data_IF_509364522249
#
_entry.id   IF_509364522249
#
_cell.length_a   1.000
_cell.length_b   1.000
_cell.length_c   1.000
_cell.angle_alpha   90.00
_cell.angle_beta   90.00
_cell.angle_gamma   90.00
#
_symmetry.space_group_name_H-M   'P 1'
#
loop_
_entity.id
_entity.type
_entity.pdbx_description
1 polymer ?
#
# COMPACT_ATOMS: atom_id res chain seq x y z
N UNK A 1 -20.12 -0.03 9.79
CA UNK A 1 -19.08 1.06 9.66
C UNK A 1 -18.41 1.39 8.61
N UNK A 2 -18.81 2.45 7.82
CA UNK A 2 -18.07 2.20 6.37
C UNK A 2 -16.88 2.38 6.51
N UNK A 3 -16.11 1.61 6.06
CA UNK A 3 -14.60 2.02 5.66
C UNK A 3 -14.22 2.88 4.78
N UNK A 4 -14.37 4.35 4.47
CA UNK A 4 -13.78 5.10 3.32
C UNK A 4 -12.57 4.80 2.93
N UNK A 5 -12.46 4.36 1.99
CA UNK A 5 -11.39 4.34 0.99
C UNK A 5 -9.98 4.40 0.97
N UNK A 6 -10.09 6.37 1.49
CA UNK A 6 -9.34 6.61 2.17
C UNK A 6 -9.25 6.55 3.29
N UNK A 7 -8.61 5.71 3.65
CA UNK A 7 -8.01 5.46 4.98
C UNK A 7 -6.67 5.89 5.19
N UNK A 8 -6.34 6.49 6.61
CA UNK A 8 -5.43 6.94 6.77
C UNK A 8 -3.85 5.85 6.78
N UNK A 9 -4.11 4.97 6.85
CA UNK A 9 -3.61 3.69 6.50
C UNK A 9 -2.86 3.77 4.94
N UNK A 10 -3.63 3.98 3.93
CA UNK A 10 -3.27 4.18 2.52
C UNK A 10 -2.41 5.09 2.69
N UNK A 11 -2.97 6.74 2.88
CA UNK A 11 -2.34 7.68 3.20
C UNK A 11 -0.75 7.28 3.89
N UNK A 12 -0.43 7.17 5.28
CA UNK A 12 0.56 6.45 5.35
C UNK A 12 1.78 5.48 4.76
N UNK A 13 0.79 4.97 4.03
CA UNK A 13 1.56 3.73 3.58
C UNK A 13 2.09 4.24 1.92
N UNK A 14 1.52 5.36 1.30
CA UNK A 14 1.46 6.39 -0.22
C UNK A 14 2.85 6.87 0.36
N UNK A 15 2.87 8.07 1.79
CA UNK A 15 3.71 8.94 2.22
C UNK A 15 5.20 7.73 2.21
N UNK A 16 5.40 6.85 2.83
CA UNK A 16 6.64 5.78 3.40
C UNK A 16 7.44 5.96 1.87
N UNK A 17 6.23 5.21 1.19
CA UNK A 17 6.75 5.06 -0.51
C UNK A 17 7.19 6.14 -1.08
N UNK A 18 6.28 6.98 -0.70
CA UNK A 18 6.93 8.40 -1.75
C UNK A 18 8.73 8.57 -1.33
N UNK A 19 8.63 8.88 0.19
CA UNK A 19 9.74 9.08 0.34
C UNK A 19 11.39 7.81 0.12
N UNK A 20 10.70 6.83 0.12
CA UNK A 20 11.66 6.07 -0.56
C UNK A 20 11.95 6.05 -1.94
N UNK A 21 10.91 6.44 -2.53
CA UNK A 21 10.82 6.46 -4.30
C UNK A 21 12.17 7.13 -4.74
N UNK A 22 12.47 8.47 -4.39
CA UNK A 22 13.31 8.87 -4.39
C UNK A 22 14.88 8.22 -4.50
N UNK A 23 15.12 7.77 -2.68
CA UNK A 23 16.46 6.87 -2.49
C UNK A 23 16.65 5.94 -3.56
N UNK A 24 15.85 6.02 -4.62
CA UNK A 24 16.36 4.33 -5.08
C UNK A 24 16.42 4.84 -6.66
N UNK A 25 17.16 3.79 -7.22
CA UNK A 25 17.79 3.78 -8.78
C UNK A 25 16.41 3.58 -9.57
N UNK A 26 16.27 4.69 -10.75
CA UNK A 26 14.93 4.94 -11.31
C UNK A 26 14.68 4.09 -11.56
N UNK A 27 15.70 2.74 -12.28
CA UNK A 27 15.43 1.31 -12.80
C UNK A 27 14.36 0.27 -11.68
N UNK A 28 14.73 0.71 -10.19
CA UNK A 28 13.92 0.13 -9.28
C UNK A 28 12.67 0.60 -9.31
N UNK A 29 12.03 1.67 -9.39
CA UNK A 29 11.10 2.37 -9.02
C UNK A 29 10.27 2.05 -9.32
N UNK A 30 9.76 1.24 -10.63
CA UNK A 30 8.76 0.56 -10.91
C UNK A 30 8.54 -0.15 -10.10
N UNK A 31 9.76 -1.45 -10.01
CA UNK A 31 8.78 -2.47 -9.07
C UNK A 31 8.68 -2.25 -7.90
N UNK A 32 9.41 -1.29 -6.92
CA UNK A 32 8.81 -0.82 -5.69
C UNK A 32 7.50 -0.74 -5.75
N UNK A 33 6.99 0.45 -6.84
CA UNK A 33 5.45 0.93 -6.66
C UNK A 33 4.55 -0.67 -6.92
N UNK A 34 4.86 -1.20 -7.73
CA UNK A 34 3.88 -2.60 -8.32
C UNK A 34 3.98 -3.23 -7.21
N UNK A 35 5.07 -4.01 -6.30
CA UNK A 35 5.22 -5.09 -5.41
C UNK A 35 4.72 -4.36 -4.47
N UNK A 36 5.14 -3.07 -3.98
CA UNK A 36 4.38 -1.79 -2.74
C UNK A 36 2.92 -2.07 -2.94
N UNK A 37 2.07 -2.20 -3.89
CA UNK A 37 0.77 -1.70 -3.94
C UNK A 37 -0.16 -3.18 -4.08
N UNK A 38 1.02 -4.45 -4.48
CA UNK A 38 0.22 -5.36 -4.04
C UNK A 38 0.21 -5.99 -3.29
N UNK A 39 0.98 -5.70 -1.74
CA UNK A 39 1.67 -6.50 -1.15
C UNK A 39 0.53 -5.31 0.31
N UNK A 40 -0.06 -3.71 -0.23
CA UNK A 40 -0.31 -3.50 0.89
C UNK A 40 -2.06 -4.33 0.56
N UNK A 41 -2.84 -4.17 -0.91
CA UNK A 41 -3.86 -4.71 -1.12
C UNK A 41 -3.81 -5.94 -0.93
N UNK A 42 -2.95 -6.68 -0.81
CA UNK A 42 -2.92 -8.70 -0.32
C UNK A 42 -3.44 -8.18 1.10
N UNK A 43 -2.95 -7.67 1.98
CA UNK A 43 -2.61 -7.58 3.49
C UNK A 43 -4.41 -6.60 4.19
N UNK A 44 -4.64 -5.91 3.06
CA UNK A 44 -6.00 -5.29 3.79
C UNK A 44 -6.88 -6.41 3.10
N UNK A 45 -6.72 -6.92 1.95
CA UNK A 45 -7.97 -7.65 1.46
C UNK A 45 -8.34 -9.03 1.94
N UNK A 46 -6.84 -9.55 2.49
CA UNK A 46 -7.40 -10.80 3.55
C UNK A 46 -7.65 -10.53 5.26
N UNK A 47 -7.06 -9.37 5.96
CA UNK A 47 -7.74 -8.52 6.68
C UNK A 47 -9.73 -8.48 6.64
N UNK A 48 -9.90 -8.22 5.35
CA UNK A 48 -11.53 -7.87 5.12
C UNK A 48 -11.93 -9.07 5.17
N UNK A 49 -11.49 -10.12 4.75
CA UNK A 49 -12.04 -11.64 4.52
C UNK A 49 -11.97 -12.30 5.67
N UNK A 50 -11.03 -11.75 6.90
CA UNK A 50 -11.39 -12.64 7.93
C UNK A 50 -12.11 -12.14 9.15
N UNK A 51 -12.36 -11.05 9.09
CA UNK A 51 -13.46 -10.19 9.45
C UNK A 51 -14.73 -9.86 9.44
N UNK A 52 -14.57 -10.58 7.87
CA UNK A 52 -16.08 -10.69 7.46
C UNK A 52 -16.70 -11.81 8.05
N UNK A 53 -16.20 -13.16 8.21
CA UNK A 53 -16.72 -14.11 8.50
C UNK A 53 -16.72 -14.58 10.40
#
# INVERSE_FOLDING_TARGET
MEMNFISIEFLLFFLVFYLLYWNIPAKSRKYLLIVGSAFFYSIFSLNFYFISF
#
